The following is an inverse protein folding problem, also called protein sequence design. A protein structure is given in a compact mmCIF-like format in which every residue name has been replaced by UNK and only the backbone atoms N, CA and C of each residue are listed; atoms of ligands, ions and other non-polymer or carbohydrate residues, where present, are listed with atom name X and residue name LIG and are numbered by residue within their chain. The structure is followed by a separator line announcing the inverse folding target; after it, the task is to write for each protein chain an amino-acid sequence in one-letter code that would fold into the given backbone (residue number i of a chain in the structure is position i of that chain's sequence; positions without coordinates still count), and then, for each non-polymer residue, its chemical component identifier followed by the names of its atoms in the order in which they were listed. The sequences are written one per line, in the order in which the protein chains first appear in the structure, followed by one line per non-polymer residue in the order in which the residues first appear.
data_IF_500612869351
#
_entry.id   IF_500612869351
#
_cell.length_a   1.000
_cell.length_b   1.000
_cell.length_c   1.000
_cell.angle_alpha   90.00
_cell.angle_beta   90.00
_cell.angle_gamma   90.00
#
_symmetry.space_group_name_H-M   'P 1'
#
loop_
_entity.id
_entity.type
_entity.pdbx_description
1 polymer ?
#
# COMPACT_ATOMS: atom_id res chain seq x y z
N UNK A 1 19.33 1.02 10.77
CA UNK A 1 18.19 -0.09 10.68
C UNK A 1 16.74 0.43 10.47
N UNK A 2 16.48 1.58 9.53
CA UNK A 2 15.09 1.96 9.05
C UNK A 2 14.81 1.93 7.73
N UNK A 3 16.08 1.62 6.77
CA UNK A 3 15.88 1.35 5.42
C UNK A 3 15.25 0.01 4.97
N UNK A 4 15.31 -1.03 6.02
CA UNK A 4 15.03 -2.26 5.73
C UNK A 4 13.54 -2.62 5.55
N UNK A 5 12.60 -2.20 6.95
CA UNK A 5 11.19 -1.95 7.32
C UNK A 5 10.60 -1.27 6.27
N UNK A 6 11.34 -0.32 5.69
CA UNK A 6 9.86 0.69 4.44
C UNK A 6 10.19 -0.51 3.17
N UNK A 7 11.00 -1.46 3.33
CA UNK A 7 11.04 -2.07 1.45
C UNK A 7 10.54 -3.31 1.75
N UNK A 8 10.65 -3.92 3.25
CA UNK A 8 9.49 -5.07 2.96
C UNK A 8 8.13 -4.74 2.98
N UNK A 9 7.78 -3.70 4.23
CA UNK A 9 6.54 -2.99 3.98
C UNK A 9 6.10 -2.84 2.14
N UNK A 10 6.97 -2.31 1.43
CA UNK A 10 6.67 -1.83 0.08
C UNK A 10 5.92 -3.72 -0.68
N UNK A 11 6.70 -4.17 -0.57
CA UNK A 11 6.38 -5.62 -1.54
C UNK A 11 5.11 -6.06 -0.44
N UNK A 12 4.54 -5.72 0.77
CA UNK A 12 3.88 -6.17 1.39
C UNK A 12 2.38 -5.50 1.21
N UNK A 13 2.32 -4.62 0.19
CA UNK A 13 0.99 -4.11 0.05
C UNK A 13 0.01 -4.60 -1.04
N UNK A 14 0.60 -5.25 -2.71
CA UNK A 14 -0.24 -6.31 -3.08
C UNK A 14 -0.12 -7.20 -2.85
N UNK A 15 0.68 -8.03 -1.79
CA UNK A 15 0.23 -9.36 -1.29
C UNK A 15 -0.61 -8.97 -0.15
N UNK A 16 -0.66 -8.42 0.77
CA UNK A 16 -1.57 -7.68 1.80
C UNK A 16 -3.21 -7.40 0.85
N UNK A 17 -3.25 -7.11 -0.14
CA UNK A 17 -4.40 -6.37 -1.00
C UNK A 17 -4.91 -8.03 -1.78
N UNK A 18 -3.87 -8.96 -2.15
CA UNK A 18 -4.47 -10.15 -2.54
C UNK A 18 -4.88 -10.99 -1.42
N UNK A 19 -4.29 -11.41 -0.12
CA UNK A 19 -5.03 -11.94 0.60
C UNK A 19 -5.91 -11.59 1.81
N UNK A 20 -6.36 -10.00 1.71
CA UNK A 20 -6.83 -9.54 2.66
C UNK A 20 -8.73 -8.53 2.18
N UNK A 21 -8.71 -9.20 0.22
CA UNK A 21 -9.27 -7.89 -0.64
C UNK A 21 -8.80 -6.69 -0.44
N UNK A 22 -9.67 -6.08 -1.03
CA UNK A 22 -9.70 -4.70 -1.11
C UNK A 22 -9.48 -3.90 0.15
N UNK A 23 -9.10 -2.60 0.16
CA UNK A 23 -8.79 -2.50 1.31
C UNK A 23 -8.87 -0.35 0.89
N UNK A 24 -9.24 0.23 2.05
CA UNK A 24 -9.74 1.39 2.42
C UNK A 24 -8.15 2.13 2.54
N UNK A 25 -8.08 3.61 2.19
CA UNK A 25 -6.82 4.02 2.57
C UNK A 25 -6.57 3.90 3.93
N UNK A 26 -7.59 4.19 4.67
CA UNK A 26 -7.36 4.26 6.52
C UNK A 26 -6.99 2.42 6.52
N UNK A 27 -7.29 1.45 6.41
CA UNK A 27 -7.52 0.45 6.59
C UNK A 27 -5.60 -0.20 6.47
N UNK A 28 -4.80 0.39 5.17
CA UNK A 28 -3.56 0.32 4.73
C UNK A 28 -2.79 1.35 5.79
N UNK A 29 -3.70 2.67 5.72
CA UNK A 29 -2.80 3.44 6.87
C UNK A 29 -2.57 2.47 8.40
N UNK A 30 -3.44 1.55 8.96
CA UNK A 30 -2.90 1.33 10.11
C UNK A 30 -2.50 0.14 10.55
N UNK A 31 -2.74 -0.91 9.07
CA UNK A 31 -1.57 -2.28 8.70
C UNK A 31 0.00 -1.98 8.39
N UNK A 32 -0.20 -1.11 8.06
CA UNK A 32 1.34 -0.95 7.37
C UNK A 32 1.94 0.73 8.40
N UNK A 33 1.19 0.74 9.46
CA UNK A 33 1.71 2.35 10.49
C UNK A 33 2.53 3.14 9.29
N UNK A 34 1.99 4.01 8.37
CA UNK A 34 2.41 4.85 7.09
C UNK A 34 2.31 6.17 7.66
N UNK A 35 3.43 6.95 8.13
CA UNK A 35 3.21 8.65 8.23
C UNK A 35 2.41 8.99 6.60
N UNK A 36 1.59 9.89 6.88
CA UNK A 36 0.39 10.01 6.19
C UNK A 36 1.25 11.07 5.07
N UNK A 37 2.07 11.53 4.95
CA UNK A 37 2.99 12.05 3.78
C UNK A 37 3.96 11.18 3.16
N UNK A 38 3.94 9.95 3.52
CA UNK A 38 5.08 9.09 2.93
C UNK A 38 4.45 7.51 2.22
N UNK A 39 3.14 7.68 2.74
CA UNK A 39 2.52 6.44 2.17
C UNK A 39 1.98 6.89 0.58
N UNK A 40 1.67 8.11 0.35
CA UNK A 40 1.41 8.51 -1.13
C UNK A 40 2.57 7.94 -2.41
N UNK A 41 3.73 8.54 -2.50
CA UNK A 41 4.83 7.95 -3.15
C UNK A 41 4.69 6.83 -3.52
N UNK A 42 4.60 5.88 -2.72
CA UNK A 42 4.96 4.08 -2.89
C UNK A 42 3.59 3.61 -3.71
N UNK A 43 2.46 4.28 -2.59
CA UNK A 43 1.08 3.27 -3.60
C UNK A 43 1.35 4.30 -5.14
N UNK A 44 1.32 5.59 -5.59
CA UNK A 44 1.14 6.15 -6.50
C UNK A 44 2.23 5.12 -7.22
N UNK A 45 3.34 4.91 -6.67
CA UNK A 45 4.58 3.79 -7.74
C UNK A 45 4.05 2.62 -7.94
N UNK A 46 3.17 1.99 -7.26
CA UNK A 46 2.50 0.98 -7.40
C UNK A 46 1.59 0.65 -8.46
N UNK A 47 0.33 2.13 -8.09
CA UNK A 47 -0.16 2.29 -9.14
C UNK A 47 -0.19 2.63 -10.43
N UNK A 48 0.99 3.01 -11.05
CA UNK A 48 2.00 3.85 -11.95
C UNK A 48 2.72 2.10 -12.44
N UNK A 49 3.11 1.14 -12.06
CA UNK A 49 3.19 -0.33 -12.40
C UNK A 49 2.01 -1.20 -12.86
N UNK A 50 1.01 -0.24 -12.22
CA UNK A 50 -0.72 -1.20 -13.14
C UNK A 50 -0.12 -2.88 -11.79
N UNK A 51 -0.16 -2.57 -10.65
CA UNK A 51 0.03 -3.66 -9.16
C UNK A 51 -1.10 -3.97 -8.39
N UNK A 52 -1.32 -2.22 -8.41
CA UNK A 52 -2.74 -1.47 -7.44
C UNK A 52 -3.47 -1.13 -8.49
N UNK A 53 -4.54 -1.11 -8.10
CA UNK A 53 -6.10 -0.28 -8.67
C UNK A 53 -6.50 0.21 -7.60
N UNK A 54 -6.75 1.74 -7.98
CA UNK A 54 -8.38 2.49 -6.66
C UNK A 54 -9.05 2.40 -7.88
N UNK A 55 -10.46 2.13 -6.88
CA UNK A 55 -11.83 2.22 -7.40
C UNK A 55 -12.63 3.42 -6.27
N UNK A 56 -13.08 4.36 -6.53
CA UNK A 56 -13.14 5.65 -5.24
C UNK A 56 -12.10 5.27 -3.91
N UNK A 57 -12.22 4.82 -3.27
CA UNK A 57 -11.08 5.05 -1.97
C UNK A 57 -10.79 3.37 -1.54
N UNK A 58 -11.39 2.76 -2.53
CA UNK A 58 -10.79 0.86 -2.44
C UNK A 58 -9.67 0.75 -3.63
N UNK A 59 -8.16 0.36 -2.60
CA UNK A 59 -7.65 -0.15 -3.35
C UNK A 59 -7.32 -2.08 -3.64
N UNK A 60 -7.30 -2.34 -4.46
CA UNK A 60 -7.10 -3.82 -5.02
C UNK A 60 -5.98 -4.32 -6.26
N UNK A 61 -5.04 -5.36 -5.81
CA UNK A 61 -4.06 -5.64 -6.76
C UNK A 61 -4.72 -6.41 -8.07
#
# INVERSE_FOLDING_TARGET
MIRFFLFEKRKNLPLFLKEEGPKSSEEIKRAFCFPRKSMIPPIRKLMDWALVVKEDDLYSE
#
